data_IF_450847083402
#
_entry.id   IF_450847083402
#
_cell.length_a   1.000
_cell.length_b   1.000
_cell.length_c   1.000
_cell.angle_alpha   90.00
_cell.angle_beta   90.00
_cell.angle_gamma   90.00
#
_symmetry.space_group_name_H-M   'P 1'
#
loop_
_entity.id
_entity.type
_entity.pdbx_description
1 polymer ?
#
# COMPACT_ATOMS: atom_id res chain seq x y z
N UNK A 1 -19.72 12.48 -15.80
CA UNK A 1 -18.17 12.28 -16.05
C UNK A 1 -18.13 11.07 -15.95
N UNK A 2 -17.06 10.07 -16.59
CA UNK A 2 -16.54 8.72 -16.56
C UNK A 2 -15.68 9.39 -15.50
N UNK A 3 -15.94 8.45 -14.10
CA UNK A 3 -14.84 8.41 -13.12
C UNK A 3 -13.64 7.10 -13.54
N UNK A 4 -12.64 7.30 -12.74
CA UNK A 4 -11.84 6.09 -12.62
C UNK A 4 -11.87 4.84 -12.66
N UNK A 5 -11.98 3.41 -13.29
CA UNK A 5 -12.10 2.26 -12.67
C UNK A 5 -11.56 1.68 -11.60
N UNK A 6 -12.26 0.73 -10.97
CA UNK A 6 -11.68 0.01 -9.44
C UNK A 6 -10.64 -0.16 -9.99
N UNK A 7 -9.74 0.24 -8.67
CA UNK A 7 -8.18 -0.06 -8.54
C UNK A 7 -8.27 -1.21 -7.43
N UNK A 8 -8.48 -2.71 -8.39
CA UNK A 8 -8.64 -3.82 -7.94
C UNK A 8 -7.04 -4.74 -7.84
N UNK A 9 -6.92 -5.21 -6.93
CA UNK A 9 -5.29 -5.80 -6.23
C UNK A 9 -5.17 -7.56 -7.07
N UNK A 10 -4.68 -7.93 -8.04
CA UNK A 10 -4.47 -8.79 -8.34
C UNK A 10 -4.20 -10.35 -7.11
N UNK A 11 -5.28 -11.00 -7.05
CA UNK A 11 -5.15 -12.09 -5.81
C UNK A 11 -3.76 -12.46 -5.57
N UNK A 12 -3.40 -13.01 -7.08
CA UNK A 12 -2.39 -13.97 -7.03
C UNK A 12 -1.13 -13.07 -6.70
N UNK A 13 -0.82 -12.43 -7.29
CA UNK A 13 0.21 -11.09 -7.14
C UNK A 13 0.08 -10.61 -5.71
N UNK A 14 -0.95 -10.10 -5.39
CA UNK A 14 -1.05 -9.85 -3.52
C UNK A 14 -0.50 -10.84 -2.91
N UNK A 15 -0.76 -12.55 -3.05
CA UNK A 15 -0.52 -13.45 -2.17
C UNK A 15 0.98 -13.30 -2.08
N UNK A 16 1.55 -13.36 -3.17
CA UNK A 16 2.98 -13.56 -3.59
C UNK A 16 3.51 -12.33 -2.72
N UNK A 17 3.29 -11.15 -2.63
CA UNK A 17 4.23 -10.18 -2.56
C UNK A 17 3.92 -9.99 -0.44
N UNK A 18 3.19 -10.49 0.02
CA UNK A 18 2.86 -10.66 1.71
C UNK A 18 3.86 -10.72 2.28
N UNK A 19 4.86 -12.31 2.05
CA UNK A 19 5.86 -12.18 2.45
C UNK A 19 6.90 -11.25 2.80
N UNK A 20 7.15 -10.56 1.14
CA UNK A 20 8.26 -9.66 1.61
C UNK A 20 7.67 -8.33 2.11
N UNK A 21 6.50 -8.04 1.84
CA UNK A 21 5.71 -6.90 2.88
C UNK A 21 6.11 -7.17 4.44
N UNK A 22 5.88 -8.52 4.74
CA UNK A 22 5.46 -8.55 6.38
C UNK A 22 7.15 -8.36 6.76
N UNK A 23 8.15 -9.06 5.72
CA UNK A 23 9.88 -9.03 6.13
C UNK A 23 10.16 -7.61 6.30
N UNK A 24 9.62 -6.53 5.24
CA UNK A 24 10.25 -4.94 5.13
C UNK A 24 9.57 -4.35 6.33
N UNK A 25 8.16 -5.06 7.17
CA UNK A 25 7.67 -4.16 7.87
C UNK A 25 7.60 -4.71 9.35
N UNK A 26 7.98 -5.94 9.36
CA UNK A 26 8.28 -6.66 10.57
C UNK A 26 7.07 -7.32 11.04
N UNK A 27 6.92 -8.58 11.83
CA UNK A 27 5.92 -9.58 12.40
C UNK A 27 5.00 -8.19 12.97
N UNK A 28 3.57 -8.76 12.42
CA UNK A 28 2.63 -8.12 13.43
C UNK A 28 2.26 -6.53 12.90
N UNK A 29 3.16 -6.16 11.99
CA UNK A 29 2.85 -4.27 11.08
C UNK A 29 1.99 -4.39 10.08
N UNK A 30 1.53 -5.90 9.85
CA UNK A 30 1.02 -5.78 8.24
C UNK A 30 -0.66 -6.27 8.89
N UNK A 31 -1.56 -5.47 7.69
CA UNK A 31 -3.11 -6.00 8.12
C UNK A 31 -3.72 -6.04 6.95
N UNK A 32 -4.75 -6.74 6.39
CA UNK A 32 -5.93 -6.65 5.30
C UNK A 32 -6.26 -6.10 5.69
N UNK A 33 -7.08 -4.74 4.67
CA UNK A 33 -7.82 -4.17 4.73
C UNK A 33 -9.19 -3.79 3.74
N UNK A 34 -10.38 -3.81 4.38
CA UNK A 34 -11.46 -3.71 3.69
C UNK A 34 -11.44 -2.33 2.33
N UNK A 35 -11.99 -2.91 1.33
CA UNK A 35 -12.16 -1.59 0.19
C UNK A 35 -12.80 -0.15 0.57
N UNK A 36 -12.03 1.01 0.09
CA UNK A 36 -12.85 1.99 0.51
C UNK A 36 -13.08 2.30 -0.81
N UNK A 37 -13.64 3.96 -0.34
CA UNK A 37 -14.45 4.74 -1.61
C UNK A 37 -13.58 5.45 -1.96
N UNK A 38 -12.41 5.42 -2.27
CA UNK A 38 -11.46 6.66 -2.70
C UNK A 38 -11.18 6.43 -4.21
N UNK A 39 -11.33 7.18 -4.55
CA UNK A 39 -10.90 6.99 -6.36
C UNK A 39 -9.28 7.21 -6.40
N UNK A 40 -8.95 6.34 -7.26
CA UNK A 40 -7.26 6.72 -7.68
C UNK A 40 -7.38 5.75 -9.15
N UNK A 41 -6.06 6.68 -9.55
CA UNK A 41 -5.98 6.81 -11.27
C UNK A 41 -4.88 5.46 -11.67
N UNK A 42 -4.52 4.52 -10.52
CA UNK A 42 -3.22 3.75 -10.56
C UNK A 42 -3.98 2.45 -11.05
N UNK A 43 -6.10 2.28 -11.17
CA UNK A 43 -6.54 1.61 -11.71
C UNK A 43 -6.35 1.67 -13.10
N UNK A 44 -5.74 2.47 -13.57
CA UNK A 44 -5.36 2.53 -15.69
C UNK A 44 -4.32 1.55 -15.31
N UNK A 45 -3.41 1.37 -14.74
CA UNK A 45 -2.12 0.12 -14.54
C UNK A 45 -2.66 -0.54 -14.04
N UNK A 46 -4.00 -1.22 -13.36
CA UNK A 46 -4.26 -2.17 -13.21
C UNK A 46 -4.86 -3.26 -13.59
N UNK A 47 -5.61 -2.41 -14.82
CA UNK A 47 -6.34 -2.76 -15.85
C UNK A 47 -5.76 -3.07 -17.20
N UNK A 48 -4.14 -2.95 -16.91
CA UNK A 48 -3.69 -3.61 -17.96
C UNK A 48 -2.32 -5.02 -17.38
N UNK A 49 -2.10 -4.81 -16.85
CA UNK A 49 -1.38 -5.92 -15.89
C UNK A 49 -1.30 -6.30 -14.93
N UNK A 50 -1.30 -7.61 -13.99
CA UNK A 50 -1.13 -7.80 -12.72
C UNK A 50 -0.53 -6.99 -12.09
N UNK A 51 -1.68 -6.22 -11.08
CA UNK A 51 -1.03 -5.18 -9.87
C UNK A 51 -1.06 -5.28 -8.27
N UNK A 52 -0.53 -4.34 -7.52
CA UNK A 52 -0.71 -4.84 -5.90
C UNK A 52 -0.77 -3.01 -6.03
N UNK A 53 -1.21 -2.46 -4.91
CA UNK A 53 -1.64 -1.46 -4.40
C UNK A 53 -1.76 -1.38 -2.84
N UNK A 54 -0.83 -0.54 -2.62
CA UNK A 54 -1.09 -0.93 -0.50
C UNK A 54 -0.81 1.01 0.08
N UNK A 55 -1.40 0.55 1.53
CA UNK A 55 -1.23 1.93 1.93
C UNK A 55 -0.24 1.62 2.81
N UNK A 56 0.98 2.48 3.01
CA UNK A 56 1.45 2.77 4.36
C UNK A 56 1.19 3.25 5.38
N UNK A 57 0.90 3.32 6.18
CA UNK A 57 0.80 4.03 7.53
C UNK A 57 1.67 4.88 8.16
N UNK A 58 1.08 6.31 8.04
CA UNK A 58 1.90 7.75 8.24
C UNK A 58 1.31 8.46 9.45
N UNK A 59 0.30 7.99 10.18
CA UNK A 59 -0.04 9.00 11.03
C UNK A 59 0.82 8.29 12.45
N UNK A 60 0.72 9.72 13.33
CA UNK A 60 1.89 9.41 14.47
C UNK A 60 1.21 7.93 15.20
N UNK A 61 2.42 7.08 16.23
CA UNK A 61 2.13 6.07 16.76
C UNK A 61 1.16 6.20 17.83
N UNK A 62 1.57 7.27 18.42
CA UNK A 62 0.72 7.39 19.99
C UNK A 62 -1.12 7.95 19.55
N UNK A 63 -1.01 8.28 18.51
CA UNK A 63 -2.71 8.46 17.91
C UNK A 63 -3.39 7.52 17.59
N UNK A 64 -4.43 7.70 18.30
CA UNK A 64 -5.55 6.32 18.53
C UNK A 64 -6.19 6.51 17.03
N UNK A 65 -6.73 5.28 16.50
CA UNK A 65 -7.37 4.89 15.69
C UNK A 65 -8.43 5.75 15.25
N UNK A 66 -8.80 6.69 14.27
CA UNK A 66 -9.99 7.14 13.77
C UNK A 66 -9.95 8.23 14.48
N UNK A 67 -8.70 8.93 15.39
CA UNK A 67 -8.01 10.29 14.94
C UNK A 67 -7.32 11.29 14.67
N UNK A 68 -6.68 10.28 13.36
CA UNK A 68 -5.57 11.32 12.40
C UNK A 68 -6.65 11.78 11.65
N UNK A 69 -6.31 13.15 11.08
CA UNK A 69 -6.87 13.43 10.39
C UNK A 69 -6.99 13.05 8.84
N UNK A 70 -8.17 13.23 7.81
CA UNK A 70 -8.53 12.56 6.98
C UNK A 70 -7.49 13.18 5.41
N UNK A 71 -7.07 12.61 4.86
CA UNK A 71 -6.94 13.21 3.82
C UNK A 71 -7.49 14.19 3.17
N UNK A 72 -7.21 15.03 2.16
CA UNK A 72 -7.38 16.75 2.28
C UNK A 72 -8.21 17.18 2.93
N UNK A 73 -7.77 16.99 3.95
CA UNK A 73 -7.88 18.28 5.03
C UNK A 73 -6.96 19.02 5.33
N UNK A 74 -7.25 20.64 6.13
CA UNK A 74 -6.10 21.41 6.43
C UNK A 74 -5.00 20.92 7.85
N UNK A 75 -5.57 19.91 8.48
CA UNK A 75 -4.95 19.32 9.86
C UNK A 75 -4.15 17.78 9.47
N UNK A 76 -4.43 17.45 7.58
CA UNK A 76 -3.36 16.28 7.18
C UNK A 76 -2.17 16.50 7.61
N UNK A 77 -1.73 15.72 8.05
CA UNK A 77 -0.50 15.40 9.14
C UNK A 77 0.36 13.59 8.54
N UNK A 78 1.22 13.95 7.80
CA UNK A 78 2.16 12.69 8.08
C UNK A 78 3.46 12.65 8.88
N UNK A 79 3.38 11.66 9.51
CA UNK A 79 4.96 11.49 10.60
C UNK A 79 5.74 11.02 9.46
N UNK A 80 7.02 11.33 9.45
CA UNK A 80 8.00 11.19 8.71
C UNK A 80 8.88 9.66 8.85
N UNK A 81 8.76 9.29 10.35
CA UNK A 81 9.20 7.69 10.28
C UNK A 81 8.39 6.38 9.48
N UNK A 82 7.36 7.33 9.10
CA UNK A 82 6.76 5.63 8.70
C UNK A 82 6.92 6.01 6.95
N UNK A 83 7.87 6.98 6.56
CA UNK A 83 8.15 7.11 5.08
C UNK A 83 9.37 5.64 5.23
N UNK A 84 9.97 5.73 5.85
CA UNK A 84 11.32 4.73 5.50
C UNK A 84 10.45 3.69 5.79
N UNK A 85 9.39 2.42 6.36
CA UNK A 85 8.39 1.65 5.94
C UNK A 85 7.87 1.55 4.35
N UNK A 86 7.67 2.54 4.15
CA UNK A 86 7.08 2.81 3.18
C UNK A 86 8.08 2.22 2.08
N UNK A 87 9.31 3.05 1.88
CA UNK A 87 10.73 2.85 0.86
C UNK A 87 11.21 1.20 0.82
N UNK A 88 11.21 0.69 1.94
CA UNK A 88 11.55 -0.49 2.84
C UNK A 88 10.53 -1.97 2.01
N UNK A 89 9.59 -1.26 2.26
CA UNK A 89 8.11 -2.33 1.37
C UNK A 89 8.51 -2.01 0.09
N UNK A 90 8.87 -1.04 -0.88
CA UNK A 90 8.62 -1.19 -1.94
C UNK A 90 9.90 -1.63 -3.00
N UNK A 91 11.33 -1.15 -1.68
CA UNK A 91 12.41 -2.04 -2.10
C UNK A 91 12.49 -3.64 -2.42
N UNK A 92 11.88 -4.39 -0.85
CA UNK A 92 12.07 -5.28 -0.57
C UNK A 92 10.85 -6.44 -1.68
N UNK A 93 9.71 -5.70 -1.90
CA UNK A 93 8.84 -5.95 -3.12
C UNK A 93 9.61 -6.30 -4.22
N UNK A 94 10.09 -5.40 -5.05
CA UNK A 94 10.70 -5.33 -6.26
C UNK A 94 11.85 -6.03 -6.48
N UNK A 95 12.81 -6.25 -5.18
CA UNK A 95 13.86 -7.22 -5.11
C UNK A 95 13.29 -8.71 -5.37
N UNK A 96 12.88 -9.15 -4.33
CA UNK A 96 12.29 -10.29 -4.37
C UNK A 96 11.34 -10.46 -5.14
N UNK A 97 10.26 -9.97 -6.10
CA UNK A 97 9.75 -10.47 -7.38
C UNK A 97 10.85 -10.45 -8.21
N UNK A 98 11.85 -9.34 -8.14
CA UNK A 98 12.70 -9.74 -9.60
C UNK A 98 13.64 -10.93 -9.65
N UNK A 99 13.88 -11.37 -8.49
CA UNK A 99 14.88 -12.52 -7.85
C UNK A 99 14.18 -14.02 -7.97
N UNK A 100 12.39 -14.22 -7.74
CA UNK A 100 11.81 -15.29 -8.14
C UNK A 100 11.62 -15.34 -9.29
N UNK A 101 11.45 -13.95 -10.04
CA UNK A 101 10.88 -14.27 -11.84
C UNK A 101 12.15 -14.07 -12.53
N UNK A 102 13.30 -14.62 -12.54
CA UNK A 102 14.63 -13.96 -13.67
C UNK A 102 14.21 -14.42 -14.54
N UNK A 103 14.32 -13.46 -15.70
CA UNK A 103 14.24 -13.54 -17.17
C UNK A 103 15.14 -15.02 -17.78
#
# INVERSE_FOLDING_TARGET
VVGYPITYNNPELTSEVVPSLEAATGAGHLQVMDATTGAEDFSFFANKVPSVYWFTGGKPLDTPPGYAAPHHTPDFFVDEDGMITGVKALCFVTADYLLKHPN
#
